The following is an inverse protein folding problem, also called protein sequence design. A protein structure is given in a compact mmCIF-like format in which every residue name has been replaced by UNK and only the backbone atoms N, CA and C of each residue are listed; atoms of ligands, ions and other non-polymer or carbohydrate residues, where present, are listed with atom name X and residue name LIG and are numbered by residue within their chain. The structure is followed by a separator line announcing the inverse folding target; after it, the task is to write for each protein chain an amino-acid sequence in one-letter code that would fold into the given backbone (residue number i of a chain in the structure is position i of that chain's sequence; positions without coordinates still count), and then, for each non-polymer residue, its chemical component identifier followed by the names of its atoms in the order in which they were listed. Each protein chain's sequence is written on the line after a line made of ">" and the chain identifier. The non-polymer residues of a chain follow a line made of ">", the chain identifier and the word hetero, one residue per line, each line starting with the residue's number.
data_IF_473177270283
#
_entry.id   IF_473177270283
#
_cell.length_a   1.000
_cell.length_b   1.000
_cell.length_c   1.000
_cell.angle_alpha   90.00
_cell.angle_beta   90.00
_cell.angle_gamma   90.00
#
_symmetry.space_group_name_H-M   'P 1'
#
loop_
_entity.id
_entity.type
_entity.pdbx_description
1 polymer ?
#
# COMPACT_ATOMS: atom_id res chain seq x y z
N UNK A 1 14.90 -39.51 19.85
CA UNK A 1 14.79 -37.90 19.09
C UNK A 1 14.03 -37.77 20.04
N UNK A 2 13.66 -36.25 20.61
CA UNK A 2 12.93 -35.59 21.27
C UNK A 2 12.17 -35.19 19.98
N UNK A 3 10.98 -34.37 20.00
CA UNK A 3 10.38 -33.55 18.75
C UNK A 3 10.19 -31.92 19.81
N UNK A 4 10.81 -31.27 19.08
CA UNK A 4 11.28 -29.73 19.31
C UNK A 4 9.81 -29.15 19.13
N UNK A 5 9.05 -28.47 19.98
CA UNK A 5 8.11 -27.89 19.76
C UNK A 5 8.23 -26.51 20.02
N UNK A 6 8.14 -25.96 18.58
CA UNK A 6 8.35 -24.53 18.49
C UNK A 6 7.06 -23.77 19.00
N UNK A 7 7.02 -23.79 20.42
CA UNK A 7 5.90 -22.46 21.03
C UNK A 7 6.29 -21.17 20.20
N UNK A 8 5.00 -20.47 19.34
CA UNK A 8 4.90 -19.29 18.72
C UNK A 8 5.03 -18.41 20.27
N UNK A 9 5.82 -16.73 19.88
CA UNK A 9 5.96 -15.63 21.01
C UNK A 9 3.87 -15.72 21.79
N UNK A 10 3.45 -15.72 22.46
CA UNK A 10 2.26 -15.03 23.09
C UNK A 10 2.34 -13.87 23.27
N UNK A 11 1.45 -12.78 22.95
CA UNK A 11 1.52 -11.31 23.00
C UNK A 11 0.34 -10.89 23.73
N UNK A 12 0.64 -10.17 24.62
CA UNK A 12 0.16 -10.08 25.99
C UNK A 12 -0.56 -9.10 25.78
N UNK A 13 -1.27 -8.30 25.73
CA UNK A 13 -2.53 -6.85 25.28
C UNK A 13 -3.44 -6.86 26.61
N UNK A 14 -3.13 -5.47 27.49
CA UNK A 14 -4.09 -4.87 28.30
C UNK A 14 -4.59 -3.82 28.34
N UNK A 15 -5.64 -3.55 28.45
CA UNK A 15 -7.31 -2.63 27.52
C UNK A 15 -7.15 -2.00 29.13
N UNK A 16 -6.99 -1.95 30.30
CA UNK A 16 -7.87 -1.04 31.18
C UNK A 16 -6.74 0.29 31.44
N UNK A 17 -7.64 1.57 31.70
CA UNK A 17 -6.90 2.91 32.42
C UNK A 17 -6.10 2.86 33.62
N UNK A 18 -6.59 2.27 34.70
CA UNK A 18 -5.84 2.34 35.82
C UNK A 18 -4.53 1.38 35.74
N UNK A 19 -4.23 0.76 34.71
CA UNK A 19 -3.45 -0.14 34.45
C UNK A 19 -1.91 0.42 34.03
N UNK A 20 -2.18 1.02 32.97
CA UNK A 20 -1.32 1.71 32.46
C UNK A 20 -1.01 3.02 32.57
N UNK A 21 -1.59 3.92 33.76
CA UNK A 21 -1.30 5.00 34.22
C UNK A 21 -0.39 4.70 35.43
N UNK A 22 -0.50 3.48 36.39
CA UNK A 22 0.01 3.02 37.73
C UNK A 22 1.59 2.37 36.61
N UNK A 23 1.81 1.89 35.61
CA UNK A 23 2.90 1.23 35.21
C UNK A 23 4.08 2.40 34.62
N UNK A 24 2.99 3.01 34.12
CA UNK A 24 3.80 4.65 34.19
C UNK A 24 4.98 5.00 35.08
N UNK A 25 4.39 4.78 36.48
CA UNK A 25 4.85 5.25 37.68
C UNK A 25 5.82 4.14 38.25
N UNK A 26 5.69 2.50 38.06
CA UNK A 26 6.33 2.20 38.77
C UNK A 26 6.21 0.64 37.40
N UNK A 27 6.98 0.27 37.34
CA UNK A 27 7.12 -0.85 35.82
C UNK A 27 6.88 -2.37 36.37
N UNK A 28 6.76 -2.15 37.80
CA UNK A 28 6.59 -3.72 38.14
C UNK A 28 5.33 -3.91 39.19
N UNK A 29 4.47 -2.95 38.71
CA UNK A 29 3.01 -2.92 40.05
C UNK A 29 2.13 -3.93 39.63
N UNK A 30 2.33 -4.10 38.41
CA UNK A 30 1.27 -5.21 38.12
C UNK A 30 2.21 -6.61 37.01
N UNK A 31 3.28 -6.51 37.15
CA UNK A 31 3.93 -7.44 36.41
C UNK A 31 4.74 -8.48 37.56
N UNK A 32 4.71 -9.70 37.42
CA UNK A 32 4.95 -10.96 38.54
C UNK A 32 6.52 -11.51 38.18
N UNK A 33 6.71 -11.10 36.56
CA UNK A 33 7.68 -12.03 36.35
C UNK A 33 7.89 -10.28 34.81
N UNK A 34 9.05 -9.97 34.99
CA UNK A 34 9.98 -9.57 33.50
C UNK A 34 9.14 -10.02 32.04
N UNK A 35 8.42 -9.39 31.32
CA UNK A 35 8.51 -10.34 29.91
C UNK A 35 9.45 -10.45 29.12
N UNK A 36 10.53 -10.20 29.47
CA UNK A 36 11.87 -10.36 28.61
C UNK A 36 12.56 -11.58 28.99
N UNK A 37 12.20 -11.92 30.21
CA UNK A 37 13.02 -13.61 30.73
C UNK A 37 12.28 -14.74 30.29
N UNK A 38 10.94 -14.68 29.82
CA UNK A 38 10.12 -15.77 28.79
C UNK A 38 9.97 -15.22 27.97
N UNK A 39 10.89 -14.34 27.04
CA UNK A 39 10.94 -14.05 25.28
C UNK A 39 9.68 -13.58 24.78
N UNK A 40 8.65 -12.50 25.87
CA UNK A 40 7.75 -12.08 25.91
C UNK A 40 7.83 -10.82 25.24
N UNK A 41 7.54 -9.26 25.07
CA UNK A 41 7.53 -8.23 24.85
C UNK A 41 6.33 -7.59 25.53
N UNK A 42 6.64 -6.21 26.34
CA UNK A 42 5.44 -5.56 26.40
C UNK A 42 4.87 -4.30 25.85
N UNK A 43 3.96 -4.75 25.00
CA UNK A 43 3.31 -3.88 24.12
C UNK A 43 2.06 -2.90 25.37
N UNK A 44 2.38 -1.37 24.89
CA UNK A 44 1.67 -0.66 25.60
C UNK A 44 0.68 -0.10 24.97
N UNK A 45 -1.40 -0.48 25.15
CA UNK A 45 -2.11 -0.23 23.94
C UNK A 45 -2.23 1.32 24.26
N UNK A 46 -2.34 2.21 23.51
CA UNK A 46 -2.61 3.00 23.14
C UNK A 46 -4.05 3.02 22.34
N UNK A 47 -5.00 2.95 24.32
CA UNK A 47 -6.15 3.34 23.66
C UNK A 47 -7.16 4.48 24.40
N UNK A 48 -8.60 4.62 23.88
CA UNK A 48 -9.41 5.79 24.24
C UNK A 48 -8.67 6.65 24.93
N UNK A 49 -8.69 5.99 26.53
CA UNK A 49 -8.38 6.64 27.71
C UNK A 49 -7.15 6.92 28.14
N UNK A 50 -5.81 6.18 26.96
CA UNK A 50 -4.96 7.08 27.28
C UNK A 50 -3.63 8.22 27.24
N UNK A 51 -3.64 8.73 27.96
CA UNK A 51 -3.21 10.05 27.85
C UNK A 51 -1.79 10.55 27.84
N UNK A 52 -1.27 11.88 27.50
CA UNK A 52 -0.22 11.74 26.89
C UNK A 52 1.26 10.91 27.23
N UNK A 53 1.64 10.33 28.21
CA UNK A 53 2.60 9.80 28.86
C UNK A 53 2.19 7.94 28.12
N UNK A 54 1.12 8.26 27.35
CA UNK A 54 0.84 6.51 26.16
C UNK A 54 1.32 6.97 25.14
N UNK A 55 1.36 7.94 24.44
CA UNK A 55 1.93 8.27 23.12
C UNK A 55 2.98 8.44 23.27
N UNK A 56 3.41 9.46 24.23
CA UNK A 56 5.07 9.69 24.29
C UNK A 56 5.61 8.10 24.58
N UNK A 57 5.36 7.38 25.03
CA UNK A 57 5.97 5.77 25.86
C UNK A 57 5.86 4.96 24.51
N UNK A 58 4.72 5.47 24.12
CA UNK A 58 4.65 4.27 22.73
C UNK A 58 5.41 4.29 21.57
N UNK A 59 5.48 5.88 21.11
CA UNK A 59 6.58 6.41 20.50
C UNK A 59 8.41 6.15 20.84
N UNK A 60 8.49 6.36 21.92
CA UNK A 60 10.05 5.83 22.60
C UNK A 60 9.87 3.97 22.79
N UNK A 61 9.17 3.40 22.70
CA UNK A 61 9.38 1.81 22.77
C UNK A 61 9.12 1.73 20.95
N UNK A 62 8.89 2.57 20.15
CA UNK A 62 9.05 2.28 18.93
C UNK A 62 10.24 2.33 17.74
N UNK A 63 11.19 3.40 19.17
CA UNK A 63 12.36 4.08 18.55
C UNK A 63 11.99 5.51 18.27
N UNK A 64 10.83 5.86 18.13
CA UNK A 64 11.14 7.16 17.72
C UNK A 64 10.67 8.30 18.98
N UNK A 65 12.32 9.12 18.24
CA UNK A 65 12.05 10.45 19.34
C UNK A 65 10.98 11.63 18.78
N UNK A 66 10.20 11.80 19.59
CA UNK A 66 8.94 12.74 19.65
C UNK A 66 9.82 14.41 19.36
N UNK A 67 10.91 14.51 18.88
CA UNK A 67 11.72 15.66 18.44
C UNK A 67 10.69 16.31 17.67
N UNK A 68 11.26 17.52 18.09
CA UNK A 68 9.78 18.54 16.83
C UNK A 68 8.71 18.23 17.15
N UNK A 69 7.34 17.33 17.38
CA UNK A 69 6.16 16.86 17.55
C UNK A 69 5.71 17.31 18.98
N UNK A 70 4.79 18.22 19.52
CA UNK A 70 4.20 18.65 20.46
C UNK A 70 3.22 17.07 21.05
N UNK A 71 3.32 16.37 21.42
CA UNK A 71 3.09 15.40 22.71
C UNK A 71 1.54 15.59 22.68
N UNK A 72 1.19 16.68 23.04
CA UNK A 72 -0.06 17.26 23.26
C UNK A 72 -1.32 17.20 22.03
N UNK A 73 -0.27 18.00 21.19
CA UNK A 73 -1.22 18.09 19.56
C UNK A 73 -1.31 16.40 19.18
N UNK A 74 -0.39 15.63 18.69
CA UNK A 74 -0.35 14.19 18.68
C UNK A 74 -1.36 13.19 19.34
N UNK A 75 -1.25 13.52 20.66
CA UNK A 75 -1.90 12.65 21.47
C UNK A 75 -3.88 13.41 20.87
N UNK A 76 -4.24 14.78 20.68
CA UNK A 76 -5.62 15.02 20.59
C UNK A 76 -6.10 14.89 19.44
N UNK A 77 -4.66 14.82 17.83
CA UNK A 77 -4.79 14.24 16.86
C UNK A 77 -4.68 12.41 16.98
N UNK A 78 -4.79 11.67 17.67
CA UNK A 78 -4.97 10.01 17.82
C UNK A 78 -6.02 10.13 18.34
N UNK A 79 -6.71 10.95 19.35
CA UNK A 79 -8.06 10.34 19.69
C UNK A 79 -9.40 11.22 18.80
N UNK A 80 -9.02 12.36 17.87
CA UNK A 80 -9.82 12.55 16.65
C UNK A 80 -9.92 10.87 15.62
N UNK A 81 -8.86 10.61 15.15
CA UNK A 81 -8.45 9.51 14.44
C UNK A 81 -9.06 8.33 14.66
N UNK A 82 -9.15 8.03 16.10
CA UNK A 82 -9.30 7.01 16.54
C UNK A 82 -11.32 6.97 16.65
N UNK A 83 -12.11 8.39 17.77
CA UNK A 83 -13.15 8.78 17.10
C UNK A 83 -13.94 8.64 15.33
N UNK A 84 -12.59 8.57 14.68
CA UNK A 84 -13.26 8.44 13.23
C UNK A 84 -13.23 7.40 12.58
N UNK A 85 -12.42 6.15 13.69
CA UNK A 85 -12.57 4.65 13.28
C UNK A 85 -11.44 3.91 13.13
N UNK A 86 -10.01 5.04 13.53
CA UNK A 86 -8.84 4.11 13.45
C UNK A 86 -8.84 3.59 14.56
N UNK A 87 -8.10 2.83 14.79
CA UNK A 87 -7.05 2.10 16.11
C UNK A 87 -5.95 1.63 15.89
N UNK A 88 -4.54 2.28 16.51
CA UNK A 88 -3.66 1.97 16.76
C UNK A 88 -3.22 0.82 17.28
N UNK A 89 -3.90 0.50 17.73
CA UNK A 89 -3.81 -0.88 18.74
C UNK A 89 -3.75 -1.71 17.20
N UNK A 90 -2.58 -2.48 16.64
CA UNK A 90 -2.68 -3.63 15.65
C UNK A 90 -1.94 -3.32 14.47
N UNK A 91 -1.87 -1.63 14.46
CA UNK A 91 -1.68 -1.10 13.43
C UNK A 91 -0.04 -0.11 13.40
N UNK A 92 1.12 -1.10 14.01
CA UNK A 92 1.85 -0.16 14.63
C UNK A 92 2.87 0.97 13.27
N UNK A 93 2.57 0.54 12.12
CA UNK A 93 3.13 1.51 11.13
C UNK A 93 2.50 2.25 10.59
N UNK A 94 1.15 2.22 10.58
CA UNK A 94 0.09 3.20 10.58
C UNK A 94 0.65 4.10 11.70
N UNK A 95 0.45 4.02 12.94
CA UNK A 95 1.19 5.13 14.06
C UNK A 95 2.81 5.75 13.94
N UNK A 96 3.62 4.79 13.41
CA UNK A 96 5.09 5.32 12.67
C UNK A 96 4.66 6.13 12.23
N UNK A 97 4.04 6.16 10.84
CA UNK A 97 4.09 7.08 9.81
C UNK A 97 3.26 8.25 10.08
N UNK A 98 2.29 8.30 11.08
CA UNK A 98 1.54 9.31 11.97
C UNK A 98 2.53 10.22 12.72
N UNK A 99 3.11 9.74 13.57
CA UNK A 99 4.36 10.59 13.87
C UNK A 99 4.96 11.11 12.72
N UNK A 100 5.97 10.22 12.10
CA UNK A 100 6.56 11.07 11.00
C UNK A 100 6.21 11.91 10.24
N UNK A 101 5.12 12.10 9.51
CA UNK A 101 4.29 12.99 9.50
C UNK A 101 4.05 14.26 9.93
N UNK A 102 4.10 14.15 11.32
CA UNK A 102 4.62 15.34 12.14
C UNK A 102 5.75 16.23 12.46
N UNK A 103 6.93 15.21 12.19
CA UNK A 103 8.38 15.80 12.39
C UNK A 103 8.30 16.41 11.16
N UNK A 104 9.27 17.79 11.54
CA UNK A 104 9.88 18.94 10.63
C UNK A 104 10.46 18.34 9.43
N UNK A 105 10.03 18.78 8.57
CA UNK A 105 11.06 18.24 7.43
C UNK A 105 11.04 16.79 6.75
N UNK A 106 9.79 16.24 7.27
CA UNK A 106 9.20 15.41 6.77
C UNK A 106 8.84 15.67 4.92
N UNK A 107 8.78 14.82 3.97
CA UNK A 107 8.69 14.92 3.23
C UNK A 107 7.49 13.40 2.61
N UNK A 108 6.48 13.34 2.30
CA UNK A 108 5.92 11.86 1.68
C UNK A 108 6.68 11.65 0.07
N UNK A 109 7.18 10.20 0.41
CA UNK A 109 7.51 10.03 -0.78
C UNK A 109 6.37 9.32 -2.06
N UNK A 110 5.68 9.93 -1.98
CA UNK A 110 4.04 9.98 -3.32
C UNK A 110 3.06 10.60 -2.64
N UNK A 111 2.38 11.01 -3.28
CA UNK A 111 1.16 11.63 -2.99
C UNK A 111 -0.05 11.29 -3.41
N UNK A 112 -1.31 9.83 -3.49
CA UNK A 112 -1.98 9.59 -4.38
C UNK A 112 -2.87 10.81 -4.25
N UNK A 113 -3.11 11.16 -5.71
CA UNK A 113 -3.94 12.60 -6.20
C UNK A 113 -5.17 12.12 -6.42
N UNK A 114 -5.95 10.98 -7.03
CA UNK A 114 -6.92 10.15 -7.69
C UNK A 114 -7.20 9.17 -7.53
N UNK A 115 -7.90 8.33 -7.39
CA UNK A 115 -7.97 7.06 -7.92
C UNK A 115 -9.51 6.46 -7.93
N UNK A 116 -9.65 5.54 -9.10
CA UNK A 116 -11.40 5.51 -9.83
C UNK A 116 -11.37 3.96 -9.89
N UNK A 117 -12.36 2.83 -9.35
CA UNK A 117 -12.36 1.77 -9.62
C UNK A 117 -13.60 1.08 -9.71
N UNK A 118 -13.82 0.56 -11.13
CA UNK A 118 -14.86 -0.04 -11.87
C UNK A 118 -15.23 -1.15 -11.53
N UNK A 119 -15.83 -2.03 -11.08
CA UNK A 119 -16.60 -3.21 -10.57
C UNK A 119 -17.97 -3.52 -12.21
N UNK A 120 -17.49 -4.33 -13.14
CA UNK A 120 -18.50 -4.70 -13.32
C UNK A 120 -18.99 -5.93 -13.46
N UNK A 121 -20.14 -6.41 -13.49
CA UNK A 121 -20.90 -7.67 -13.47
C UNK A 121 -22.31 -7.96 -14.46
N UNK A 122 -21.79 -8.70 -15.43
CA UNK A 122 -22.85 -8.90 -16.15
C UNK A 122 -23.04 -10.25 -16.26
N UNK A 123 -24.89 -10.68 -16.51
CA UNK A 123 -25.01 -11.90 -16.69
C UNK A 123 -24.65 -12.84 -17.62
N UNK A 124 -23.97 -14.24 -16.55
CA UNK A 124 -23.04 -15.34 -17.75
C UNK A 124 -21.95 -14.78 -17.56
N UNK A 125 -21.33 -13.40 -17.31
CA UNK A 125 -19.74 -13.34 -17.16
C UNK A 125 -19.29 -13.25 -15.76
N UNK A 126 -17.88 -13.33 -16.02
CA UNK A 126 -16.98 -13.14 -14.78
C UNK A 126 -16.88 -11.89 -14.07
N UNK A 127 -17.09 -11.67 -12.89
CA UNK A 127 -16.50 -10.21 -12.46
C UNK A 127 -15.72 -9.75 -12.76
N UNK A 128 -15.34 -8.63 -13.36
CA UNK A 128 -14.35 -7.83 -13.75
C UNK A 128 -14.23 -6.87 -12.50
N UNK A 129 -12.97 -6.61 -12.46
CA UNK A 129 -12.33 -5.39 -11.55
C UNK A 129 -11.29 -4.39 -11.80
N UNK A 130 -11.81 -3.12 -12.62
CA UNK A 130 -10.80 -2.41 -13.26
C UNK A 130 -9.93 -1.37 -12.26
N UNK A 131 -9.00 -0.73 -11.85
CA UNK A 131 -8.87 0.71 -10.80
C UNK A 131 -8.12 1.29 -12.07
N UNK A 132 -8.24 2.05 -11.59
CA UNK A 132 -7.28 3.72 -12.31
C UNK A 132 -6.83 4.33 -11.22
N UNK A 133 -5.52 4.78 -11.20
CA UNK A 133 -4.51 5.08 -9.81
C UNK A 133 -4.03 6.81 -10.94
N UNK A 134 -4.02 7.93 -9.67
CA UNK A 134 -2.80 9.24 -10.12
C UNK A 134 -2.10 9.13 -8.52
N UNK A 135 -0.99 9.14 -9.43
CA UNK A 135 -0.04 9.06 -8.57
C UNK A 135 0.75 10.48 -8.54
N UNK A 136 1.35 11.34 -7.94
CA UNK A 136 2.32 12.40 -7.73
C UNK A 136 3.60 12.14 -7.01
N UNK A 137 4.85 11.81 -7.24
CA UNK A 137 6.02 11.62 -7.45
C UNK A 137 7.22 12.33 -7.99
N UNK A 138 7.68 12.92 -6.63
CA UNK A 138 8.64 14.21 -7.45
C UNK A 138 8.43 15.21 -8.24
N UNK A 139 7.30 15.84 -8.48
CA UNK A 139 6.40 16.75 -8.93
C UNK A 139 6.09 16.21 -10.17
N UNK A 140 6.11 15.09 -10.50
CA UNK A 140 5.75 14.37 -11.88
C UNK A 140 4.19 13.90 -11.83
N UNK A 141 2.95 13.55 -12.11
CA UNK A 141 2.13 12.65 -11.72
C UNK A 141 1.80 11.52 -12.97
N UNK A 142 1.95 10.51 -12.55
CA UNK A 142 1.85 9.25 -13.56
C UNK A 142 0.11 9.13 -13.63
N UNK A 143 -0.33 8.69 -14.13
CA UNK A 143 -2.02 7.92 -14.45
C UNK A 143 -1.53 6.35 -14.73
N UNK A 144 -2.06 5.59 -14.36
CA UNK A 144 -2.03 4.18 -14.10
C UNK A 144 -3.29 3.44 -14.19
N UNK A 145 -3.42 2.27 -14.93
CA UNK A 145 -4.67 1.46 -14.55
C UNK A 145 -4.35 0.13 -14.95
N UNK A 146 -4.97 -1.30 -13.94
CA UNK A 146 -4.53 -2.47 -13.75
C UNK A 146 -6.16 -3.22 -13.43
N UNK A 147 -6.10 -4.23 -14.03
CA UNK A 147 -7.01 -5.04 -13.63
C UNK A 147 -6.69 -6.14 -12.53
N UNK A 148 -7.79 -6.54 -12.20
CA UNK A 148 -7.58 -7.43 -10.80
C UNK A 148 -9.04 -8.73 -10.44
N UNK A 149 -8.77 -9.37 -9.44
CA UNK A 149 -9.65 -10.29 -9.33
C UNK A 149 -11.02 -9.55 -8.62
N UNK A 150 -10.39 -8.67 -8.08
CA UNK A 150 -11.91 -7.43 -7.53
C UNK A 150 -11.17 -6.40 -7.08
N UNK A 151 -11.70 -5.26 -6.67
CA UNK A 151 -11.56 -3.78 -6.74
C UNK A 151 -10.52 -3.34 -5.77
N UNK A 152 -10.25 -3.88 -4.81
CA UNK A 152 -9.39 -3.99 -3.72
C UNK A 152 -7.55 -4.41 -4.81
N UNK A 153 -7.88 -5.59 -5.58
CA UNK A 153 -6.62 -6.39 -6.02
C UNK A 153 -6.65 -5.30 -6.83
N UNK A 154 -7.32 -4.90 -8.07
CA UNK A 154 -7.18 -3.67 -9.01
C UNK A 154 -6.48 -2.78 -8.56
N UNK A 155 -6.80 -2.07 -7.67
CA UNK A 155 -6.34 -0.87 -6.41
C UNK A 155 -5.09 -0.95 -6.73
N UNK A 156 -4.56 -2.02 -5.53
CA UNK A 156 -3.38 -2.03 -5.16
C UNK A 156 -2.21 -2.63 -6.61
N UNK A 157 -2.88 -3.44 -7.80
CA UNK A 157 -1.85 -3.83 -8.90
C UNK A 157 -1.86 -2.18 -9.69
N UNK A 158 -2.90 -1.20 -9.76
CA UNK A 158 -2.57 -0.06 -10.54
C UNK A 158 -1.89 1.17 -9.69
N UNK A 159 -1.87 1.11 -7.93
CA UNK A 159 -0.49 1.49 -7.44
C UNK A 159 0.68 1.12 -7.25
N UNK A 160 0.67 -0.10 -7.32
CA UNK A 160 2.20 -0.76 -7.60
C UNK A 160 2.70 -0.98 -9.10
N UNK A 161 1.98 -0.65 -10.01
CA UNK A 161 1.98 -0.13 -10.98
C UNK A 161 3.12 1.33 -11.35
N UNK A 162 1.99 2.18 -10.40
CA UNK A 162 2.73 3.52 -11.15
C UNK A 162 4.24 3.53 -9.81
N UNK A 163 3.69 3.21 -8.74
CA UNK A 163 4.95 3.19 -7.76
C UNK A 163 6.50 2.46 -7.77
N UNK A 164 6.22 1.65 -8.95
CA UNK A 164 7.46 0.80 -9.28
C UNK A 164 8.22 1.19 -10.21
N UNK A 165 7.76 2.23 -11.06
CA UNK A 165 8.34 3.73 -12.16
C UNK A 165 9.48 3.92 -11.75
N UNK A 166 9.12 4.47 -10.35
CA UNK A 166 10.19 5.41 -9.17
C UNK A 166 10.54 4.39 -8.24
N UNK A 167 10.31 3.21 -7.51
CA UNK A 167 10.77 2.25 -6.79
C UNK A 167 10.49 1.01 -6.64
N UNK A 168 12.02 0.30 -7.89
CA UNK A 168 11.61 -0.91 -8.29
C UNK A 168 11.88 -1.99 -6.76
N UNK A 169 12.11 -1.53 -5.90
CA UNK A 169 11.92 -2.25 -4.58
C UNK A 169 11.13 -2.81 -4.15
N UNK A 170 10.00 -2.25 -4.46
CA UNK A 170 8.79 -2.23 -3.70
C UNK A 170 8.24 -3.94 -4.80
N UNK A 171 9.00 -4.38 -5.54
CA UNK A 171 8.31 -5.80 -6.14
C UNK A 171 8.51 -7.40 -5.14
N UNK A 172 8.93 -6.94 -3.68
CA UNK A 172 9.22 -7.18 -2.87
C UNK A 172 8.02 -7.51 -1.79
N UNK A 173 7.48 -6.11 -2.01
CA UNK A 173 6.39 -6.29 -0.69
C UNK A 173 5.26 -7.02 -1.42
N UNK A 174 4.28 -7.32 -0.20
CA UNK A 174 2.99 -7.76 -0.97
C UNK A 174 2.29 -8.30 0.42
N UNK A 175 0.86 -8.31 -0.27
CA UNK A 175 0.26 -8.49 0.92
C UNK A 175 -0.32 -9.91 1.70
N UNK A 176 -0.30 -9.59 2.87
CA UNK A 176 -0.10 -11.18 3.44
C UNK A 176 -1.65 -11.61 3.76
N UNK A 177 -2.30 -10.78 4.62
CA UNK A 177 -3.41 -10.77 5.46
C UNK A 177 -4.11 -9.32 5.20
N UNK A 178 -5.65 -9.18 5.21
CA UNK A 178 -6.58 -8.32 4.48
C UNK A 178 -7.96 -8.37 6.22
N UNK A 179 -7.69 -7.88 6.88
CA UNK A 179 -9.10 -7.93 8.11
C UNK A 179 -9.68 -6.69 7.68
N UNK A 180 -11.06 -7.08 7.91
CA UNK A 180 -12.47 -6.07 7.99
C UNK A 180 -13.33 -5.54 9.09
N UNK A 181 -13.21 -4.88 9.78
CA UNK A 181 -14.21 -4.83 10.84
C UNK A 181 -15.04 -3.16 10.98
N UNK A 182 -16.52 -3.73 10.90
CA UNK A 182 -17.63 -2.92 11.11
C UNK A 182 -17.67 -2.25 12.63
N UNK A 183 -17.32 -1.00 12.66
CA UNK A 183 -17.62 0.10 13.70
C UNK A 183 -18.59 0.28 14.15
N UNK A 184 -19.67 0.72 13.33
CA UNK A 184 -21.11 1.00 13.90
C UNK A 184 -22.03 0.23 12.85
N UNK A 185 -22.61 -0.97 14.11
CA UNK A 185 -23.74 -2.29 13.66
C UNK A 185 -24.77 -2.08 13.20
N UNK A 186 -25.49 -0.16 13.74
CA UNK A 186 -26.84 0.16 13.72
C UNK A 186 -27.00 0.83 11.91
N UNK A 187 -25.45 1.16 11.54
CA UNK A 187 -25.50 1.88 9.97
C UNK A 187 -25.46 1.36 9.62
N UNK A 188 -25.75 -0.22 9.40
CA UNK A 188 -25.77 -1.29 8.76
C UNK A 188 -25.31 -1.05 7.27
N UNK A 189 -25.67 -0.64 6.11
CA UNK A 189 -24.84 -0.55 4.89
C UNK A 189 -23.73 0.91 4.91
N UNK A 190 -24.38 2.05 5.83
CA UNK A 190 -23.59 3.07 6.21
C UNK A 190 -22.65 2.82 6.83
N UNK A 191 -22.48 1.95 7.58
CA UNK A 191 -21.22 1.65 9.08
C UNK A 191 -20.18 2.43 8.22
N UNK A 192 -19.38 3.14 9.36
CA UNK A 192 -18.15 2.86 8.92
C UNK A 192 -17.40 1.71 9.18
N UNK A 193 -16.34 1.38 7.88
CA UNK A 193 -15.60 0.14 8.10
C UNK A 193 -13.71 0.42 8.64
N UNK A 194 -13.24 -0.29 9.63
CA UNK A 194 -11.95 -0.24 9.38
C UNK A 194 -11.24 -1.25 8.72
N UNK A 195 -10.15 -0.84 7.87
CA UNK A 195 -9.55 -2.27 7.17
C UNK A 195 -8.03 -2.20 7.71
N UNK A 196 -7.96 -3.33 8.36
CA UNK A 196 -6.43 -3.41 8.53
C UNK A 196 -5.97 -4.60 7.59
N UNK A 197 -4.36 -4.52 6.86
CA UNK A 197 -3.42 -4.57 5.61
C UNK A 197 -2.21 -4.94 6.50
N UNK A 198 -1.72 -6.45 6.24
CA UNK A 198 -0.54 -6.97 7.05
C UNK A 198 0.18 -7.08 5.68
N UNK A 199 1.39 -6.34 5.31
CA UNK A 199 2.31 -6.69 4.55
C UNK A 199 3.61 -7.34 4.84
N UNK A 200 4.30 -7.83 3.94
CA UNK A 200 5.76 -8.47 3.74
C UNK A 200 6.52 -8.21 2.55
N UNK A 201 7.53 -7.73 3.42
CA UNK A 201 8.98 -7.80 2.21
C UNK A 201 9.59 -8.89 1.90
N UNK A 202 9.24 -10.14 2.82
CA UNK A 202 9.84 -11.36 2.99
C UNK A 202 11.06 -11.40 4.31
N UNK A 203 10.52 -10.41 4.50
CA UNK A 203 12.08 -10.20 6.04
C UNK A 203 11.77 -9.88 7.11
N UNK A 204 10.48 -8.61 6.71
CA UNK A 204 9.67 -8.12 7.68
C UNK A 204 8.15 -8.05 7.22
N UNK A 205 7.41 -7.85 8.52
CA UNK A 205 6.10 -7.86 8.56
C UNK A 205 5.52 -6.95 9.00
N UNK A 206 4.26 -5.61 8.91
CA UNK A 206 3.67 -4.64 9.25
C UNK A 206 2.34 -4.58 8.85
N UNK A 207 1.87 -3.88 9.59
CA UNK A 207 0.11 -4.07 9.78
C UNK A 207 0.31 -2.16 9.68
N UNK A 208 -0.98 -1.81 8.84
CA UNK A 208 -1.24 -0.66 8.28
C UNK A 208 -2.87 -0.65 8.43
N UNK A 209 -3.53 0.44 8.27
CA UNK A 209 -5.00 0.54 8.55
C UNK A 209 -5.47 1.94 7.70
N UNK A 210 -6.51 1.62 7.40
CA UNK A 210 -7.55 2.93 6.74
C UNK A 210 -8.96 2.87 7.23
N UNK A 211 -9.89 3.65 7.64
CA UNK A 211 -11.29 3.86 7.77
C UNK A 211 -12.10 4.57 6.97
N UNK A 212 -13.31 4.94 6.57
CA UNK A 212 -13.91 5.16 6.18
C UNK A 212 -15.67 4.32 6.27
N UNK A 213 -16.63 5.34 5.58
CA UNK A 213 -17.79 4.79 5.33
C UNK A 213 -17.71 3.40 4.02
N UNK A 214 -16.58 4.07 2.93
CA UNK A 214 -16.71 3.30 1.50
C UNK A 214 -14.87 2.33 2.04
N UNK A 215 -16.03 1.17 1.71
CA UNK A 215 -14.81 -0.09 1.92
C UNK A 215 -13.54 0.03 1.27
N UNK A 216 -13.77 0.79 0.00
CA UNK A 216 -12.69 0.84 -1.08
C UNK A 216 -11.36 2.26 -0.67
N UNK A 217 -12.21 3.35 -0.39
CA UNK A 217 -11.21 4.33 0.43
C UNK A 217 -10.50 4.16 1.71
N UNK A 218 -11.03 2.76 2.27
CA UNK A 218 -10.79 2.44 3.81
C UNK A 218 -9.52 1.94 3.60
N UNK A 219 -9.87 1.21 2.43
CA UNK A 219 -8.76 0.02 1.39
C UNK A 219 -7.44 0.73 0.87
N UNK A 220 -7.91 2.05 0.25
CA UNK A 220 -7.06 2.54 -0.67
C UNK A 220 -5.99 3.24 0.69
N UNK A 221 -6.53 3.89 1.32
CA UNK A 221 -5.74 4.66 2.70
C UNK A 221 -4.88 3.43 3.45
N UNK A 222 -5.23 2.02 3.52
CA UNK A 222 -4.32 1.41 4.42
C UNK A 222 -3.16 0.62 3.47
N UNK A 223 -3.57 0.44 2.01
CA UNK A 223 -2.60 0.27 1.24
C UNK A 223 -1.26 1.57 0.81
N UNK A 224 -1.90 2.97 0.41
CA UNK A 224 -1.08 3.92 0.57
C UNK A 224 -0.48 4.08 1.57
N UNK A 225 -0.90 3.90 3.11
CA UNK A 225 0.33 3.88 4.29
C UNK A 225 1.00 2.65 4.20
N UNK A 226 0.47 1.35 4.00
CA UNK A 226 1.43 0.09 3.92
C UNK A 226 2.33 0.80 2.77
N UNK A 227 2.90 0.89 1.98
CA UNK A 227 3.65 1.50 0.77
C UNK A 227 4.91 2.31 0.95
N UNK A 228 3.94 3.46 1.55
CA UNK A 228 5.10 4.60 2.00
C UNK A 228 5.89 4.02 3.37
N UNK A 229 5.22 3.26 4.35
CA UNK A 229 5.99 2.48 5.07
C UNK A 229 7.00 1.61 4.86
N UNK A 230 6.87 0.77 3.92
CA UNK A 230 7.78 0.10 2.98
C UNK A 230 8.66 0.76 2.23
N UNK A 231 8.62 2.14 1.18
CA UNK A 231 9.54 3.05 1.24
C UNK A 231 10.35 3.55 2.23
N UNK A 232 10.11 3.51 3.19
CA UNK A 232 10.64 4.65 4.06
C UNK A 232 11.54 3.24 4.87
N UNK A 233 11.31 2.05 5.41
CA UNK A 233 11.49 1.11 5.73
C UNK A 233 12.96 0.34 5.10
N UNK A 234 12.81 0.09 4.22
CA UNK A 234 13.85 -0.31 3.12
C UNK A 234 14.88 0.70 2.73
N UNK A 235 14.80 1.89 2.73
CA UNK A 235 15.03 3.42 2.15
C UNK A 235 15.41 3.63 0.88
N UNK A 236 14.16 3.12 -0.47
CA UNK A 236 14.43 3.03 -1.70
C UNK A 236 14.68 4.34 -2.20
N UNK A 237 15.48 4.39 -2.87
CA UNK A 237 16.03 5.66 -3.30
C UNK A 237 15.15 5.87 -4.29
N UNK A 238 14.81 7.01 -4.90
CA UNK A 238 13.76 7.56 -6.02
C UNK A 238 14.81 6.68 -7.17
N UNK A 239 14.88 6.15 -7.89
CA UNK A 239 15.11 5.32 -9.31
C UNK A 239 14.65 5.53 -10.15
N UNK A 240 14.58 6.89 -11.25
CA UNK A 240 13.32 7.12 -12.54
C UNK A 240 14.19 6.23 -13.06
N UNK A 241 12.89 5.49 -13.54
CA UNK A 241 13.24 4.84 -15.14
C UNK A 241 12.74 5.21 -15.85
N UNK A 242 14.25 5.89 -16.76
CA UNK A 242 13.68 6.49 -18.34
C UNK A 242 12.66 5.72 -19.08
N UNK A 243 11.35 6.25 -19.28
CA UNK A 243 10.13 5.96 -19.81
C UNK A 243 10.47 5.38 -21.37
N UNK A 244 12.25 5.63 -21.94
CA UNK A 244 11.96 4.86 -23.22
C UNK A 244 11.92 3.13 -23.35
N UNK A 245 11.52 2.69 -22.44
CA UNK A 245 11.31 1.04 -22.71
C UNK A 245 10.07 0.60 -23.33
N UNK A 246 8.68 1.28 -22.97
CA UNK A 246 7.68 0.90 -23.07
C UNK A 246 7.05 0.89 -24.67
N UNK A 247 7.93 1.89 -25.41
CA UNK A 247 7.40 1.98 -26.97
C UNK A 247 8.71 0.71 -27.62
N UNK A 248 7.59 -0.46 -27.87
CA UNK A 248 8.24 -1.20 -28.89
C UNK A 248 9.27 -1.29 -30.02
N UNK A 249 10.37 -1.14 -30.20
CA UNK A 249 11.21 -0.79 -31.38
C UNK A 249 10.77 -1.31 -32.75
N UNK A 250 9.72 -0.82 -33.58
CA UNK A 250 9.26 -1.13 -34.75
C UNK A 250 10.18 -0.58 -35.54
N UNK A 251 11.13 -1.12 -36.02
CA UNK A 251 11.87 -0.89 -37.60
C UNK A 251 11.40 -0.15 -38.08
N UNK A 252 11.58 1.32 -38.66
CA UNK A 252 10.96 1.76 -40.20
C UNK A 252 11.33 1.18 -40.86
N UNK A 253 10.29 0.36 -42.01
CA UNK A 253 10.63 0.04 -43.34
C UNK A 253 11.45 0.58 -43.99
N UNK A 254 12.15 0.59 -44.90
CA UNK A 254 13.07 1.06 -45.90
C UNK A 254 12.00 1.52 -46.84
N UNK A 255 11.18 2.34 -47.26
CA UNK A 255 10.63 2.55 -48.17
C UNK A 255 11.79 3.67 -48.89
N UNK A 256 12.66 3.44 -49.50
CA UNK A 256 13.60 3.73 -50.81
C UNK A 256 13.15 3.87 -52.27
N UNK A 257 12.31 4.97 -52.45
CA UNK A 257 12.09 5.42 -53.51
C UNK A 257 12.34 6.60 -54.20
N UNK A 258 13.11 6.74 -55.68
CA UNK A 258 13.79 8.06 -56.09
C UNK A 258 14.80 7.96 -56.44
N UNK A 259 15.32 7.47 -57.94
CA UNK A 259 14.49 8.16 -58.82
C UNK A 259 15.27 8.04 -60.53
N UNK A 260 14.36 7.83 -61.29
CA UNK A 260 14.92 7.46 -62.87
C UNK A 260 15.87 7.67 -63.67
N UNK A 261 16.65 6.56 -64.72
CA UNK A 261 16.68 7.68 -66.31
C UNK A 261 17.61 6.28 -66.92
N UNK A 262 16.50 5.99 -68.24
CA UNK A 262 16.92 5.12 -69.53
C UNK A 262 18.27 4.24 -69.76
N UNK A 263 18.15 3.31 -70.66
CA UNK A 263 17.67 3.05 -71.49
C UNK A 263 17.70 1.64 -72.76
N UNK A 264 17.14 1.37 -73.52
CA UNK A 264 16.81 0.60 -74.97
C UNK A 264 17.38 -1.08 -74.73
N UNK A 265 16.05 -1.57 -75.54
CA UNK A 265 16.45 -2.45 -76.72
C UNK A 265 15.80 -3.78 -76.37
N UNK A 266 15.14 -4.38 -77.08
CA UNK A 266 14.68 -5.69 -76.98
C UNK A 266 13.18 -6.33 -76.77
N UNK A 267 12.36 -6.04 -77.92
CA UNK A 267 11.26 -6.78 -78.07
C UNK A 267 11.18 -8.01 -78.98
N UNK A 268 10.57 -9.40 -79.45
CA UNK A 268 9.07 -9.32 -78.56
C UNK A 268 8.82 -10.99 -78.33
N UNK A 269 7.08 -11.11 -78.65
CA UNK A 269 6.65 -12.55 -78.54
C UNK A 269 6.29 -13.60 -77.56
N UNK A 270 5.19 -14.16 -77.42
CA UNK A 270 3.87 -14.13 -77.76
C UNK A 270 2.93 -14.36 -77.20
N UNK A 271 1.40 -14.77 -77.30
CA UNK A 271 0.23 -14.55 -76.11
C UNK A 271 -0.29 -16.38 -76.40
N UNK A 272 -1.62 -16.10 -75.96
CA UNK A 272 -2.71 -16.92 -75.05
C UNK A 272 -2.67 -17.32 -74.17
N UNK A 273 -3.76 -18.08 -73.87
CA UNK A 273 -5.26 -18.22 -73.59
C UNK A 273 -6.23 -18.03 -72.26
N UNK A 274 -7.15 -16.96 -71.95
CA UNK A 274 -8.42 -17.49 -71.64
C UNK A 274 -8.58 -18.61 -70.65
N UNK A 275 -9.72 -18.66 -69.38
CA UNK A 275 -10.83 -18.34 -69.26
C UNK A 275 -11.34 -18.65 -68.00
N UNK A 276 -12.00 -17.72 -67.14
CA UNK A 276 -13.40 -18.43 -66.72
C UNK A 276 -13.36 -19.98 -66.21
N UNK A 277 -14.20 -19.85 -64.95
CA UNK A 277 -15.45 -19.80 -64.72
C UNK A 277 -15.44 -20.60 -63.08
N UNK A 278 -16.10 -19.88 -62.37
CA UNK A 278 -17.46 -20.03 -61.02
C UNK A 278 -17.63 -20.91 -60.77
N UNK A 279 -17.44 -21.62 -59.30
CA UNK A 279 -18.39 -22.57 -58.89
C UNK A 279 -18.14 -22.04 -57.44
#
# INVERSE_FOLDING_TARGET
>A
MPRSSTSRPTTTSRTSVVHGAAMLKVDRSYQHVDPGIVGNVSRLVVSELGGRANTQRRAEQLGHALEGVDPRELSLLIKRLEADGLAFEGAEASFELLVRRHQTGYAPPFRLVDFTVLVEAREGTELRAEATVKVAVDGEVLHTAADGNGPVNALDSALRKALRAFYPGLDAVHLVDYKVRILDGESATAARTRVIIDSSDGVREWSTMGSDTNIIAASCAALTDSIEYAIWKTGAELRRRDERHFTTSHAPATNGNGSPAATSAGQPSSPSKSDEEVA
#
